data_IF_045476703972
#
_entry.id   IF_045476703972
#
_cell.length_a   1.000
_cell.length_b   1.000
_cell.length_c   1.000
_cell.angle_alpha   90.00
_cell.angle_beta   90.00
_cell.angle_gamma   90.00
#
_symmetry.space_group_name_H-M   'P 1'
#
loop_
_entity.id
_entity.type
_entity.pdbx_description
1 polymer ?
#
# COMPACT_ATOMS: atom_id res chain seq x y z
N UNK A 1 -18.31 12.82 8.34
CA UNK A 1 -17.16 12.10 8.12
C UNK A 1 -16.68 11.11 9.24
N UNK A 2 -16.50 9.76 8.28
CA UNK A 2 -16.12 9.05 9.54
C UNK A 2 -14.94 7.86 8.93
N UNK A 3 -13.99 7.61 10.14
CA UNK A 3 -12.88 6.85 9.66
C UNK A 3 -12.99 5.66 9.58
N UNK A 4 -12.32 4.64 8.24
CA UNK A 4 -12.49 3.29 8.03
C UNK A 4 -11.42 2.45 8.03
N UNK A 5 -11.42 1.68 8.62
CA UNK A 5 -10.16 0.61 8.53
C UNK A 5 -9.88 -0.61 7.53
N UNK A 6 -9.00 -1.50 7.34
CA UNK A 6 -8.84 -2.35 6.45
C UNK A 6 -10.26 -3.09 6.26
N UNK A 7 -11.05 -3.69 6.77
CA UNK A 7 -12.02 -4.61 6.46
C UNK A 7 -13.05 -4.17 5.97
N UNK A 8 -12.94 -2.61 6.03
CA UNK A 8 -14.31 -1.72 5.13
C UNK A 8 -13.63 -1.73 3.59
N UNK A 9 -12.13 -1.36 3.59
CA UNK A 9 -11.21 -1.32 2.28
C UNK A 9 -11.77 -3.00 1.74
N UNK A 10 -11.65 -4.22 2.47
CA UNK A 10 -11.72 -5.35 1.92
C UNK A 10 -13.10 -5.70 1.49
N UNK A 11 -13.88 -5.62 2.38
CA UNK A 11 -15.34 -5.36 1.74
C UNK A 11 -15.59 -5.04 0.74
N UNK A 12 -15.24 -3.97 0.27
CA UNK A 12 -15.40 -2.84 -0.75
C UNK A 12 -14.89 -3.66 -2.34
N UNK A 13 -13.22 -4.32 -2.26
CA UNK A 13 -12.69 -4.87 -3.03
C UNK A 13 -12.80 -6.22 -3.22
N UNK A 14 -13.63 -6.72 -2.54
CA UNK A 14 -13.89 -8.27 -2.46
C UNK A 14 -15.05 -8.54 -3.17
N UNK A 15 -15.59 -9.15 -4.60
CA UNK A 15 -16.71 -9.76 -4.84
C UNK A 15 -17.57 -10.50 -3.78
N UNK A 16 -17.48 -11.35 -2.82
CA UNK A 16 -17.83 -11.68 -1.99
C UNK A 16 -17.48 -11.86 -0.30
N UNK A 17 -17.50 -11.03 0.01
CA UNK A 17 -17.25 -10.20 1.62
C UNK A 17 -18.66 -9.99 1.79
N UNK A 18 -19.01 -10.62 3.32
CA UNK A 18 -20.28 -10.83 3.88
C UNK A 18 -20.34 -9.18 4.54
N UNK A 19 -19.82 -8.67 4.42
CA UNK A 19 -19.81 -7.16 4.79
C UNK A 19 -20.12 -6.36 3.70
N UNK A 20 -19.94 -6.60 2.09
CA UNK A 20 -19.83 -5.72 1.25
C UNK A 20 -21.26 -5.00 1.03
N UNK A 21 -22.76 -5.33 0.98
CA UNK A 21 -23.60 -5.22 1.38
C UNK A 21 -23.59 -3.67 2.31
N UNK A 22 -22.85 -3.96 3.66
CA UNK A 22 -23.12 -3.06 4.32
C UNK A 22 -22.01 -1.97 4.33
N UNK A 23 -21.03 -2.29 3.42
CA UNK A 23 -19.91 -1.70 3.10
C UNK A 23 -20.18 -0.37 2.15
N UNK A 24 -21.02 -0.66 1.11
CA UNK A 24 -21.61 -0.14 -0.28
C UNK A 24 -22.66 0.66 0.40
N UNK A 25 -23.60 0.23 1.03
CA UNK A 25 -24.81 1.22 1.76
C UNK A 25 -24.20 2.50 2.15
N UNK A 26 -22.47 2.14 3.06
CA UNK A 26 -21.92 3.10 4.03
C UNK A 26 -21.53 4.25 2.78
N UNK A 27 -20.70 3.79 2.01
CA UNK A 27 -20.06 4.78 0.66
C UNK A 27 -21.16 5.49 0.62
N UNK A 28 -22.37 5.31 0.47
CA UNK A 28 -23.85 6.16 0.09
C UNK A 28 -24.48 7.05 1.21
N UNK A 29 -23.96 6.51 2.53
CA UNK A 29 -24.68 6.84 4.21
C UNK A 29 -23.14 8.08 4.70
N UNK A 30 -22.81 8.34 4.31
CA UNK A 30 -21.50 9.27 4.94
C UNK A 30 -20.95 9.81 3.74
N UNK A 31 -20.93 11.54 4.03
CA UNK A 31 -20.48 12.74 2.79
C UNK A 31 -18.84 12.37 2.87
N UNK A 32 -18.27 11.66 4.22
CA UNK A 32 -16.76 11.40 3.63
C UNK A 32 -15.98 10.38 4.38
N UNK A 33 -15.37 9.56 3.81
CA UNK A 33 -15.12 8.32 4.82
C UNK A 33 -13.22 8.68 4.53
N UNK A 34 -12.69 8.59 5.30
CA UNK A 34 -11.37 9.14 6.12
C UNK A 34 -10.65 7.27 6.25
N UNK A 35 -9.38 7.05 5.41
CA UNK A 35 -8.57 6.50 6.29
C UNK A 35 -7.01 6.30 6.39
N UNK A 36 -6.51 5.56 6.62
CA UNK A 36 -4.43 5.62 6.58
C UNK A 36 -3.81 5.26 6.05
N UNK A 37 -2.49 5.38 5.63
CA UNK A 37 -1.50 4.40 4.56
C UNK A 37 -1.50 3.37 5.49
N UNK A 38 -1.53 3.28 6.74
CA UNK A 38 -1.34 2.36 7.51
C UNK A 38 -2.73 0.92 7.52
N UNK A 39 -4.06 1.56 7.10
CA UNK A 39 -4.71 0.75 6.73
C UNK A 39 -4.59 0.07 4.86
N UNK A 40 -4.44 1.38 4.14
CA UNK A 40 -3.76 1.00 3.03
C UNK A 40 -2.38 -0.09 2.86
N UNK A 41 -1.71 0.00 3.46
CA UNK A 41 -0.91 -0.87 3.67
C UNK A 41 -0.26 -2.09 4.47
N UNK A 42 -1.71 -2.63 5.21
CA UNK A 42 -2.57 -3.92 5.55
C UNK A 42 -3.13 -4.12 4.48
N UNK A 43 -4.04 -3.54 3.82
CA UNK A 43 -4.96 -4.08 2.49
C UNK A 43 -3.46 -4.18 1.61
N UNK A 44 -2.73 -4.17 1.33
CA UNK A 44 -1.56 -4.54 0.30
C UNK A 44 -1.18 -5.82 0.57
N UNK A 45 -1.15 -5.79 2.19
CA UNK A 45 -0.46 -7.01 2.94
C UNK A 45 -1.08 -8.81 3.16
N UNK A 46 -2.65 -8.09 3.15
CA UNK A 46 -3.31 -9.28 2.76
C UNK A 46 -3.84 -9.55 1.69
N UNK A 47 -3.23 -8.71 0.29
CA UNK A 47 -4.14 -9.02 -0.54
C UNK A 47 -3.59 -9.99 -1.54
N UNK A 48 -2.26 -10.42 -1.22
CA UNK A 48 -1.91 -11.62 -2.17
C UNK A 48 -2.71 -12.74 -1.34
N UNK A 49 -3.61 -12.51 -0.67
CA UNK A 49 -4.81 -13.65 -0.16
C UNK A 49 -5.59 -13.93 -1.24
N UNK A 50 -6.24 -13.17 -2.36
CA UNK A 50 -7.37 -12.76 -2.92
C UNK A 50 -7.08 -12.89 -4.86
N UNK A 51 -7.36 -13.09 -5.36
CA UNK A 51 -7.17 -13.09 -6.81
C UNK A 51 -8.10 -11.69 -7.50
N UNK A 52 -7.44 -10.40 -7.03
CA UNK A 52 -7.54 -9.17 -7.81
C UNK A 52 -6.66 -8.59 -8.39
N UNK A 53 -6.51 -7.60 -9.15
CA UNK A 53 -5.89 -6.31 -9.69
C UNK A 53 -5.61 -5.80 -8.99
N UNK A 54 -4.51 -5.36 -7.96
CA UNK A 54 -4.10 -4.51 -6.58
C UNK A 54 -3.93 -3.32 -6.97
N UNK A 55 -3.66 -2.98 -8.40
CA UNK A 55 -2.81 -1.55 -8.61
C UNK A 55 -4.54 -0.67 -8.95
N UNK A 56 -5.11 -1.39 -9.56
CA UNK A 56 -6.74 -1.23 -9.88
C UNK A 56 -7.53 -1.20 -8.70
N UNK A 57 -7.33 -2.22 -8.00
CA UNK A 57 -8.10 -2.19 -6.41
C UNK A 57 -7.65 -0.83 -6.01
N UNK A 58 -6.58 -0.61 -5.69
CA UNK A 58 -6.40 0.29 -4.91
C UNK A 58 -6.57 2.15 -5.75
N UNK A 59 -6.52 2.12 -6.53
CA UNK A 59 -7.39 2.99 -7.08
C UNK A 59 -8.47 3.20 -6.95
N UNK A 60 -9.04 2.66 -7.53
CA UNK A 60 -11.16 2.72 -7.16
C UNK A 60 -11.63 2.57 -5.18
N UNK A 61 -10.31 2.55 -4.84
CA UNK A 61 -10.57 2.36 -3.27
C UNK A 61 -10.21 4.12 -2.86
N UNK A 62 -8.85 4.81 -3.24
CA UNK A 62 -8.59 6.07 -3.64
C UNK A 62 -9.28 6.84 -4.16
N UNK A 63 -10.93 6.39 -4.89
CA UNK A 63 -11.82 7.45 -5.13
C UNK A 63 -12.98 7.29 -4.34
N UNK A 64 -12.91 6.07 -3.27
CA UNK A 64 -13.98 6.22 -2.21
C UNK A 64 -13.46 6.82 -0.83
N UNK A 65 -12.24 6.63 -0.61
CA UNK A 65 -11.91 7.43 0.51
C UNK A 65 -11.02 8.20 0.68
N UNK A 66 -10.97 8.92 1.29
CA UNK A 66 -10.02 10.18 1.47
C UNK A 66 -8.84 9.89 2.36
N UNK A 67 -7.62 10.69 1.99
CA UNK A 67 -6.22 10.23 2.72
C UNK A 67 -5.34 11.89 2.31
N UNK A 68 -4.15 11.99 2.77
CA UNK A 68 -3.65 13.07 2.07
C UNK A 68 -2.95 12.54 0.68
N UNK A 69 -2.57 13.73 0.02
CA UNK A 69 -2.05 13.79 -1.79
C UNK A 69 -1.02 12.85 -1.84
N UNK A 70 0.28 12.75 -0.67
CA UNK A 70 1.26 12.60 -0.14
C UNK A 70 1.38 10.36 -0.06
N UNK A 71 -0.01 10.31 1.16
CA UNK A 71 -0.53 8.86 0.92
C UNK A 71 -0.99 8.55 0.36
N UNK A 72 -1.76 9.47 -0.80
CA UNK A 72 -2.52 8.86 -2.35
C UNK A 72 -1.28 8.24 -3.02
N UNK A 73 0.07 9.06 -3.00
CA UNK A 73 0.97 8.84 -4.01
C UNK A 73 1.68 7.53 -3.50
N UNK A 74 2.09 7.27 -2.37
CA UNK A 74 2.90 6.39 -2.08
C UNK A 74 1.54 5.36 -2.04
N UNK A 75 0.35 5.00 -2.08
CA UNK A 75 -0.02 3.64 -1.95
C UNK A 75 -0.49 3.12 -3.43
N UNK A 76 -0.93 4.19 -3.87
CA UNK A 76 -0.32 3.98 -5.71
C UNK A 76 0.70 3.61 -6.31
N UNK A 77 1.90 3.75 -5.78
CA UNK A 77 3.03 3.30 -6.25
C UNK A 77 3.18 2.17 -5.57
N UNK A 78 3.14 2.20 -4.48
CA UNK A 78 3.49 0.74 -3.68
C UNK A 78 2.76 -0.25 -4.44
N UNK A 79 0.99 -0.35 -4.52
CA UNK A 79 0.45 -1.40 -5.25
C UNK A 79 1.01 -1.72 -6.62
N UNK A 80 1.82 -1.05 -6.96
CA UNK A 80 2.79 -0.84 -8.33
C UNK A 80 3.46 -1.52 -8.36
N UNK A 81 4.23 -1.61 -7.51
CA UNK A 81 6.01 -1.78 -6.39
C UNK A 81 5.28 -3.73 -6.57
N UNK A 82 4.66 -3.88 -5.58
CA UNK A 82 3.86 -5.34 -5.15
C UNK A 82 3.36 -6.33 -6.80
N UNK A 83 2.62 -5.40 -7.68
CA UNK A 83 2.32 -5.97 -8.81
C UNK A 83 3.28 -6.18 -9.54
N UNK A 84 4.29 -5.39 -10.28
CA UNK A 84 4.89 -5.42 -11.00
C UNK A 84 6.20 -5.77 -10.66
N UNK A 85 7.12 -5.61 -9.67
CA UNK A 85 7.98 -6.16 -9.25
C UNK A 85 8.15 -6.75 -8.65
N UNK A 86 7.04 -7.32 -7.29
CA UNK A 86 7.08 -8.67 -6.33
C UNK A 86 7.72 -7.93 -5.16
N UNK A 87 7.45 -6.99 -4.81
CA UNK A 87 8.06 -6.55 -3.24
C UNK A 87 7.08 -6.90 -2.23
N UNK A 88 7.72 -7.36 -0.76
CA UNK A 88 6.38 -7.16 -0.05
C UNK A 88 5.79 -5.90 -0.13
N UNK A 89 4.29 -6.10 0.54
CA UNK A 89 3.74 -4.73 0.54
C UNK A 89 4.19 -3.79 1.54
N UNK A 90 5.29 -4.03 2.82
CA UNK A 90 5.80 -3.10 3.80
C UNK A 90 6.80 -2.56 2.65
N UNK A 91 7.73 -3.85 2.22
CA UNK A 91 8.90 -2.75 0.93
C UNK A 91 8.43 -2.35 0.21
N UNK A 92 7.36 -2.55 -0.62
CA UNK A 92 6.44 -1.82 -1.50
C UNK A 92 6.33 0.03 -0.81
N UNK A 93 5.44 -0.53 0.79
CA UNK A 93 5.17 1.14 1.01
C UNK A 93 6.51 1.83 1.37
N UNK A 94 7.48 1.47 2.09
CA UNK A 94 8.74 1.65 2.35
C UNK A 94 9.53 2.42 0.81
N UNK A 95 9.81 2.02 -0.30
CA UNK A 95 9.80 2.19 -1.43
C UNK A 95 9.25 3.39 -2.00
N UNK A 96 8.08 3.32 -2.20
CA UNK A 96 7.16 4.26 -2.44
C UNK A 96 7.28 5.22 -1.70
N UNK A 97 7.44 5.52 -0.54
CA UNK A 97 7.53 6.60 0.97
C UNK A 97 8.97 7.14 0.45
N UNK A 98 10.09 6.16 0.27
CA UNK A 98 11.57 7.18 0.28
C UNK A 98 11.53 7.81 -1.46
N UNK A 99 10.80 7.72 -2.64
CA UNK A 99 10.55 7.53 -3.46
C UNK A 99 9.77 9.59 -3.53
N UNK A 100 8.82 8.69 -3.29
CA UNK A 100 7.59 10.07 -3.19
C UNK A 100 8.38 11.37 -2.32
N UNK A 101 9.11 11.52 -1.04
CA UNK A 101 9.46 12.23 -0.37
C UNK A 101 10.80 12.77 -0.60
N UNK A 102 11.73 11.61 -1.83
CA UNK A 102 12.95 12.34 -2.39
C UNK A 102 13.92 12.06 -1.65
N UNK A 103 13.82 10.70 -0.68
CA UNK A 103 14.44 10.29 0.42
C UNK A 103 15.64 9.65 -0.30
N UNK A 104 16.38 8.93 0.41
CA UNK A 104 17.85 7.79 0.32
C UNK A 104 17.57 6.68 1.31
N UNK A 105 17.30 5.58 1.33
CA UNK A 105 17.35 4.49 2.31
C UNK A 105 18.18 3.45 3.03
N UNK A 106 18.49 3.77 4.21
CA UNK A 106 19.17 2.54 4.87
C UNK A 106 19.01 1.57 4.79
N UNK A 107 19.34 0.45 4.36
CA UNK A 107 18.38 -1.01 4.30
C UNK A 107 19.08 -1.85 3.69
N UNK A 108 19.17 -3.17 4.21
CA UNK A 108 20.00 -4.21 4.37
C UNK A 108 19.36 -5.25 3.65
N UNK A 109 17.76 -4.59 2.72
CA UNK A 109 16.97 -5.98 1.89
C UNK A 109 17.93 -5.19 0.55
N UNK A 110 18.25 -6.05 -0.80
CA UNK A 110 18.50 -5.48 -1.87
C UNK A 110 17.40 -5.34 -2.67
N UNK A 111 16.02 -5.85 -2.41
CA UNK A 111 14.83 -5.58 -3.14
C UNK A 111 15.12 -3.96 -3.50
N UNK A 112 15.69 -3.09 -2.80
CA UNK A 112 15.70 -1.70 -3.29
C UNK A 112 16.37 -1.48 -4.17
N UNK A 113 17.45 -2.01 -4.26
CA UNK A 113 18.48 -2.59 -5.20
C UNK A 113 17.67 -2.56 -7.12
N UNK A 114 16.83 -3.15 -7.14
CA UNK A 114 16.16 -3.56 -8.18
C UNK A 114 14.49 -2.44 -8.37
N UNK A 115 14.22 -2.30 -7.51
CA UNK A 115 13.40 -1.49 -7.38
C UNK A 115 13.87 -0.05 -8.03
N UNK A 116 15.05 0.18 -8.54
CA UNK A 116 15.92 1.53 -8.87
C UNK A 116 15.77 2.74 -7.34
N UNK A 117 15.55 2.19 -6.48
CA UNK A 117 15.28 3.17 -4.65
C UNK A 117 16.59 3.26 -4.54
N UNK A 118 17.28 4.65 -4.19
CA UNK A 118 18.42 5.28 -3.76
C UNK A 118 18.90 4.24 -2.56
N UNK A 119 19.58 3.36 -2.46
CA UNK A 119 19.57 2.64 -1.33
C UNK A 119 21.02 2.87 -0.68
N UNK A 120 21.38 2.93 0.66
CA UNK A 120 22.45 2.94 1.25
C UNK A 120 22.88 1.80 1.95
N UNK A 121 23.87 0.88 1.72
CA UNK A 121 23.95 -0.74 2.35
C UNK A 121 24.27 0.04 3.93
N UNK A 122 23.26 -1.12 4.58
CA UNK A 122 23.45 -1.12 5.75
C UNK A 122 24.20 -2.51 6.00
N UNK A 123 24.71 -3.43 5.76
CA UNK A 123 25.29 -4.35 5.55
C UNK A 123 26.84 -4.08 5.12
N UNK A 124 27.84 -4.84 6.43
CA UNK A 124 28.75 -4.55 5.97
C UNK A 124 29.74 -5.16 4.82
N UNK A 125 30.49 -4.20 4.07
CA UNK A 125 31.70 -4.70 2.63
C UNK A 125 31.80 -6.54 2.68
N UNK A 126 31.52 -7.22 1.84
CA UNK A 126 31.71 -8.49 2.34
C UNK A 126 32.75 -9.03 2.77
N UNK A 127 33.86 -8.37 2.74
CA UNK A 127 35.25 -8.49 3.14
C UNK A 127 35.42 -8.33 4.51
N UNK A 128 34.47 -7.49 5.41
CA UNK A 128 34.16 -7.26 6.67
C UNK A 128 32.67 -8.42 7.12
N UNK A 129 32.21 -9.28 6.67
CA UNK A 129 31.48 -9.83 6.76
C UNK A 129 31.90 -10.92 8.09
N UNK A 130 31.55 -11.48 9.36
CA UNK A 130 31.95 -12.10 10.39
C UNK A 130 31.65 -13.54 10.25
#
# INVERSE_FOLDING_TARGET
MMFVETDFLLALAKDDDWLQERAVAAVDGYETLETSLVALAEFLAVSDRYEFDRTRAMADLLDIVTVTDEEKQIALKAAKYQDEEGATAFDAVHAATVETKRLRILASDHIYDDLDIDRVALEPPEDERP
#
